data_IF_991599269986
#
_entry.id   IF_991599269986
#
_cell.length_a   1.000
_cell.length_b   1.000
_cell.length_c   1.000
_cell.angle_alpha   90.00
_cell.angle_beta   90.00
_cell.angle_gamma   90.00
#
_symmetry.space_group_name_H-M   'P 1'
#
loop_
_entity.id
_entity.type
_entity.pdbx_description
1 polymer ?
#
# COMPACT_ATOMS: atom_id res chain seq x y z
N UNK A 1 20.22 -64.66 13.35
CA UNK A 1 18.70 -63.67 12.90
C UNK A 1 18.27 -64.34 11.87
N UNK A 2 16.65 -64.49 12.35
CA UNK A 2 15.99 -65.01 11.37
C UNK A 2 15.38 -64.07 10.44
N UNK A 3 14.86 -64.00 9.26
CA UNK A 3 13.87 -64.04 8.70
C UNK A 3 13.00 -63.57 8.62
N UNK A 4 12.74 -63.47 9.86
CA UNK A 4 11.49 -62.65 10.50
C UNK A 4 11.42 -61.67 11.60
N UNK A 5 13.01 -61.34 11.82
CA UNK A 5 13.25 -60.25 12.84
C UNK A 5 13.53 -59.37 11.49
N UNK A 6 14.24 -59.31 10.62
CA UNK A 6 14.25 -58.16 9.29
C UNK A 6 13.05 -58.09 8.40
N UNK A 7 12.04 -58.73 8.53
CA UNK A 7 10.75 -58.15 8.49
C UNK A 7 9.85 -57.58 9.24
N UNK A 8 10.23 -57.88 10.54
CA UNK A 8 9.66 -56.86 11.23
C UNK A 8 10.00 -55.36 11.51
N UNK A 9 11.72 -55.48 11.33
CA UNK A 9 12.20 -54.59 11.16
C UNK A 9 12.08 -53.32 9.85
N UNK A 10 12.04 -53.90 8.75
CA UNK A 10 11.04 -53.51 7.73
C UNK A 10 9.43 -52.99 7.81
N UNK A 11 8.89 -53.48 8.36
CA UNK A 11 7.24 -53.23 8.64
C UNK A 11 7.15 -51.94 9.77
N UNK A 12 8.16 -52.30 10.66
CA UNK A 12 8.18 -50.69 11.25
C UNK A 12 8.98 -49.75 10.88
N UNK A 13 9.23 -49.56 10.17
CA UNK A 13 10.21 -48.57 9.14
C UNK A 13 9.09 -48.08 8.42
N UNK A 14 8.59 -48.79 7.40
CA UNK A 14 7.57 -48.49 6.58
C UNK A 14 6.23 -48.00 6.89
N UNK A 15 6.05 -47.86 8.17
CA UNK A 15 5.30 -47.91 9.32
C UNK A 15 5.44 -46.12 9.66
N UNK A 16 6.30 -45.98 9.76
CA UNK A 16 7.32 -44.41 10.25
C UNK A 16 6.94 -44.03 9.37
N UNK A 17 7.64 -44.13 8.13
CA UNK A 17 7.65 -43.45 6.52
C UNK A 17 6.17 -43.12 6.27
N UNK A 18 5.15 -43.83 6.40
CA UNK A 18 3.93 -43.34 6.17
C UNK A 18 2.93 -42.78 7.30
N UNK A 19 3.91 -42.35 8.33
CA UNK A 19 3.22 -41.46 9.35
C UNK A 19 4.11 -40.59 8.87
N UNK A 20 5.04 -40.11 8.66
CA UNK A 20 5.89 -39.19 8.50
C UNK A 20 5.10 -38.26 6.80
N UNK A 21 4.79 -39.41 5.58
CA UNK A 21 4.27 -38.31 4.66
C UNK A 21 3.00 -38.42 4.85
N UNK A 22 2.27 -38.83 5.46
CA UNK A 22 0.61 -38.80 5.71
C UNK A 22 0.55 -37.52 7.01
N UNK A 23 1.65 -37.07 7.51
CA UNK A 23 1.93 -35.96 8.36
C UNK A 23 1.90 -34.89 7.19
N UNK A 24 2.76 -34.89 6.45
CA UNK A 24 3.31 -34.06 5.62
C UNK A 24 2.43 -33.84 4.53
N UNK A 25 1.40 -34.81 4.50
CA UNK A 25 -0.05 -34.11 3.49
C UNK A 25 -0.99 -34.06 3.99
N UNK A 26 -1.22 -34.08 5.44
CA UNK A 26 -2.08 -33.39 6.26
C UNK A 26 -1.82 -31.89 6.18
N UNK A 27 -0.76 -31.77 6.40
CA UNK A 27 0.36 -30.55 6.42
C UNK A 27 -0.46 -29.63 5.10
N UNK A 28 -0.12 -30.27 4.27
CA UNK A 28 -0.04 -29.35 3.01
C UNK A 28 -1.61 -29.47 2.15
N UNK A 29 -2.56 -30.24 2.89
CA UNK A 29 -4.24 -30.38 2.74
C UNK A 29 -4.65 -29.20 3.43
N UNK A 30 -4.17 -29.49 4.42
CA UNK A 30 -4.28 -27.97 5.65
C UNK A 30 -4.50 -26.56 5.44
N UNK A 31 -2.57 -26.67 4.78
CA UNK A 31 -1.86 -25.34 4.16
C UNK A 31 -3.28 -25.00 2.84
N UNK A 32 -3.40 -26.21 1.93
CA UNK A 32 -3.97 -25.75 0.84
C UNK A 32 -5.54 -25.51 1.16
N UNK A 33 -6.13 -26.10 2.39
CA UNK A 33 -7.63 -25.35 2.59
C UNK A 33 -7.35 -24.38 2.87
N UNK A 34 -6.95 -23.41 4.01
CA UNK A 34 -6.64 -22.17 4.39
C UNK A 34 -5.53 -20.96 3.58
N UNK A 35 -5.26 -21.62 2.05
CA UNK A 35 -5.02 -20.77 1.39
C UNK A 35 -5.85 -19.32 0.83
N UNK A 36 -5.96 -18.37 1.04
CA UNK A 36 -6.97 -17.56 0.25
C UNK A 36 -6.64 -18.02 -1.22
N UNK A 37 -8.23 -17.82 -1.51
CA UNK A 37 -8.63 -17.99 -3.30
C UNK A 37 -8.30 -16.61 -4.13
N UNK A 38 -8.34 -15.84 -3.08
CA UNK A 38 -8.31 -14.07 -3.96
C UNK A 38 -7.59 -13.08 -3.22
N UNK A 39 -7.41 -12.33 -3.88
CA UNK A 39 -6.27 -11.34 -2.83
C UNK A 39 -7.56 -10.48 -1.87
N UNK A 40 -8.69 -10.34 -1.86
CA UNK A 40 -9.73 -9.49 -0.93
C UNK A 40 -9.78 -10.29 0.09
N UNK A 41 -9.73 -11.43 -0.30
CA UNK A 41 -10.08 -12.38 1.04
C UNK A 41 -8.75 -12.89 1.73
N UNK A 42 -7.76 -12.91 1.41
CA UNK A 42 -6.09 -12.48 2.30
C UNK A 42 -5.93 -11.17 2.59
N UNK A 43 -6.71 -9.98 2.23
CA UNK A 43 -6.30 -8.78 2.71
C UNK A 43 -7.94 -8.81 3.89
N UNK A 44 -8.68 -9.42 3.40
CA UNK A 44 -9.97 -9.41 4.77
C UNK A 44 -9.26 -9.88 6.02
N UNK A 45 -8.39 -10.92 5.78
CA UNK A 45 -8.24 -11.83 6.97
C UNK A 45 -7.08 -10.97 7.60
N UNK A 46 -5.93 -9.94 7.14
CA UNK A 46 -5.66 -9.02 7.48
C UNK A 46 -6.17 -7.82 8.88
N UNK A 47 -7.27 -7.94 8.98
CA UNK A 47 -7.87 -6.75 9.71
C UNK A 47 -7.14 -5.62 9.70
N UNK A 48 -6.91 -4.65 8.76
CA UNK A 48 -6.66 -3.61 7.89
C UNK A 48 -7.75 -2.41 8.49
N UNK A 49 -6.75 -1.62 8.65
CA UNK A 49 -7.52 0.11 9.24
C UNK A 49 -8.84 -0.12 7.93
N UNK A 50 -9.85 0.19 8.55
CA UNK A 50 -11.05 1.10 7.88
C UNK A 50 -11.19 2.45 7.71
N UNK A 51 -10.83 3.57 8.00
CA UNK A 51 -10.18 4.83 8.56
C UNK A 51 -8.56 5.05 8.07
N UNK A 52 -8.58 6.17 7.35
CA UNK A 52 -8.00 7.09 6.20
C UNK A 52 -7.18 7.85 7.37
N UNK A 53 -6.01 8.08 7.84
CA UNK A 53 -5.08 9.12 8.75
C UNK A 53 -5.22 10.01 7.87
N UNK A 54 -5.38 11.36 7.89
CA UNK A 54 -4.74 12.24 7.20
C UNK A 54 -4.36 13.65 7.79
N UNK A 55 -2.92 13.68 7.90
CA UNK A 55 -2.60 15.06 8.25
C UNK A 55 -2.69 16.55 6.84
N UNK A 56 -3.04 17.00 8.01
CA UNK A 56 -2.93 18.68 7.26
C UNK A 56 -1.97 19.55 7.98
N UNK A 57 -0.34 19.87 7.44
CA UNK A 57 0.09 20.92 7.62
C UNK A 57 0.28 22.27 6.98
N UNK A 58 -0.33 23.10 7.84
CA UNK A 58 -0.62 24.80 7.15
C UNK A 58 -0.74 25.31 8.09
N UNK A 59 0.19 26.64 8.51
CA UNK A 59 0.35 27.97 8.98
C UNK A 59 -0.86 28.62 9.44
N UNK A 60 -2.01 28.62 8.06
CA UNK A 60 -3.27 29.14 8.40
C UNK A 60 -4.69 27.99 8.19
N UNK A 61 -4.67 27.43 9.06
CA UNK A 61 -5.24 26.66 9.25
C UNK A 61 -6.77 26.87 9.18
N UNK A 62 -6.99 28.34 9.24
CA UNK A 62 -8.81 28.72 9.07
C UNK A 62 -8.92 28.27 7.28
N UNK A 63 -8.01 28.34 6.67
CA UNK A 63 -8.01 28.50 5.09
C UNK A 63 -8.82 26.47 4.84
N UNK A 64 -8.33 25.74 5.45
CA UNK A 64 -8.82 24.44 5.71
C UNK A 64 -10.58 24.13 6.67
N UNK A 65 -11.23 23.59 5.71
CA UNK A 65 -12.44 23.50 6.07
C UNK A 65 -12.25 21.72 7.23
N UNK A 66 -11.14 22.02 8.19
CA UNK A 66 -11.00 21.06 9.34
C UNK A 66 -12.52 20.59 10.03
N UNK A 67 -13.35 21.70 10.17
CA UNK A 67 -14.02 21.10 11.10
C UNK A 67 -14.67 19.96 10.70
N UNK A 68 -15.24 20.52 9.29
CA UNK A 68 -16.29 19.70 8.46
C UNK A 68 -15.63 18.57 8.05
N UNK A 69 -14.07 18.20 7.73
CA UNK A 69 -13.69 16.92 7.98
C UNK A 69 -13.85 15.83 8.83
N UNK A 70 -13.78 16.70 10.73
CA UNK A 70 -13.92 16.10 11.88
C UNK A 70 -15.39 15.68 11.76
N UNK A 71 -16.52 16.16 11.39
CA UNK A 71 -17.79 16.37 11.07
C UNK A 71 -18.53 15.01 10.36
N UNK A 72 -17.49 14.66 9.70
CA UNK A 72 -17.83 13.88 8.58
C UNK A 72 -17.49 12.41 8.77
N UNK A 73 -16.15 12.08 9.87
CA UNK A 73 -15.84 11.03 10.30
C UNK A 73 -14.66 10.55 10.16
N UNK A 74 -13.88 11.57 9.37
CA UNK A 74 -12.37 11.43 8.93
C UNK A 74 -11.18 11.61 10.41
N UNK A 75 -9.99 10.39 9.96
CA UNK A 75 -9.50 11.13 11.11
C UNK A 75 -8.17 11.85 10.62
N UNK A 76 -8.34 13.07 11.18
CA UNK A 76 -7.63 13.98 11.03
C UNK A 76 -6.66 14.53 12.08
N UNK A 77 -5.43 14.72 11.53
CA UNK A 77 -4.57 15.77 12.45
C UNK A 77 -4.19 16.94 12.02
N UNK A 78 -3.88 18.03 12.77
CA UNK A 78 -3.36 19.14 12.31
C UNK A 78 -2.23 19.50 12.62
N UNK A 79 -1.32 20.36 11.73
CA UNK A 79 0.23 20.83 12.00
C UNK A 79 -0.12 22.67 12.09
N UNK A 80 0.11 23.37 12.56
CA UNK A 80 0.42 24.83 12.39
C UNK A 80 2.33 24.74 11.38
N UNK A 81 2.93 24.07 12.33
CA UNK A 81 4.14 24.12 11.81
C UNK A 81 4.94 22.71 11.95
N UNK A 82 6.08 22.68 11.52
CA UNK A 82 6.86 21.09 11.65
C UNK A 82 8.17 21.13 11.54
N UNK A 83 9.14 20.83 12.75
CA UNK A 83 10.44 20.98 12.46
C UNK A 83 10.73 20.25 11.24
N UNK A 84 12.19 20.00 10.02
CA UNK A 84 12.59 19.55 9.59
C UNK A 84 12.91 18.25 10.36
N UNK A 85 13.30 18.16 11.59
CA UNK A 85 14.06 16.37 11.59
C UNK A 85 12.64 15.52 12.37
N UNK A 86 11.40 16.76 12.16
CA UNK A 86 10.46 15.31 12.59
C UNK A 86 9.53 15.02 11.45
N UNK A 87 9.66 15.18 10.08
CA UNK A 87 8.90 15.00 8.83
C UNK A 87 9.00 13.27 8.79
N UNK A 88 9.66 12.72 9.01
CA UNK A 88 9.04 11.43 9.46
C UNK A 88 7.90 10.86 10.32
N UNK A 89 7.26 12.11 10.93
CA UNK A 89 6.31 11.44 11.24
C UNK A 89 5.08 11.67 10.59
N UNK A 90 5.06 12.34 9.95
CA UNK A 90 3.89 12.55 8.40
C UNK A 90 3.64 11.30 7.70
N UNK A 91 4.74 10.15 7.74
CA UNK A 91 4.79 9.11 6.65
C UNK A 91 3.54 8.24 7.56
N UNK A 92 3.12 7.96 8.77
CA UNK A 92 2.36 7.32 9.21
C UNK A 92 0.90 7.61 9.19
N UNK A 93 1.01 8.80 8.32
CA UNK A 93 -0.32 9.15 7.91
C UNK A 93 -0.56 8.40 6.28
N UNK A 94 -1.86 8.60 6.21
CA UNK A 94 -2.34 7.95 4.49
C UNK A 94 -2.40 8.91 3.47
N UNK A 95 -2.89 10.19 4.33
CA UNK A 95 -2.66 10.89 3.51
C UNK A 95 -2.23 12.16 4.07
N UNK A 96 -1.38 13.10 3.31
CA UNK A 96 -0.69 14.66 3.34
C UNK A 96 -0.85 15.76 2.74
N UNK A 97 -1.67 16.69 3.49
CA UNK A 97 -1.91 17.77 2.67
C UNK A 97 -0.72 18.71 3.50
N UNK A 98 -0.26 19.63 2.55
CA UNK A 98 1.16 20.30 2.63
C UNK A 98 1.22 21.42 1.78
N UNK A 99 1.03 22.80 3.14
CA UNK A 99 1.35 23.91 2.29
C UNK A 99 2.60 24.15 1.94
N UNK A 100 2.97 24.26 0.62
CA UNK A 100 4.27 24.41 0.41
C UNK A 100 5.23 25.70 1.05
N UNK A 101 4.83 26.61 1.41
CA UNK A 101 5.45 27.89 2.49
C UNK A 101 4.97 27.91 3.59
N UNK A 102 5.85 28.24 4.29
CA UNK A 102 4.91 28.79 5.74
C UNK A 102 5.38 28.11 6.50
N UNK A 103 5.53 26.78 6.84
CA UNK A 103 4.69 25.59 7.56
C UNK A 103 6.28 25.02 8.35
N UNK A 104 7.20 25.37 7.96
CA UNK A 104 9.17 24.96 8.68
C UNK A 104 8.92 25.97 9.02
N UNK A 105 9.32 26.21 10.45
CA UNK A 105 10.07 27.61 10.93
C UNK A 105 11.60 27.31 10.02
N UNK A 106 12.63 26.39 9.94
CA UNK A 106 13.83 26.90 9.94
C UNK A 106 14.08 27.34 8.42
N UNK A 107 12.81 27.41 7.59
CA UNK A 107 13.00 27.21 6.35
C UNK A 107 11.51 27.89 5.54
N UNK A 108 11.18 29.07 6.22
CA UNK A 108 9.88 29.58 5.75
C UNK A 108 9.08 29.62 4.02
N UNK A 109 10.18 29.83 3.50
CA UNK A 109 10.18 30.23 1.92
C UNK A 109 10.01 29.13 1.34
N UNK A 110 10.58 27.56 1.48
CA UNK A 110 10.64 26.83 0.69
C UNK A 110 10.91 25.13 1.63
N UNK A 111 11.10 25.14 2.69
CA UNK A 111 10.80 24.24 3.50
C UNK A 111 9.44 23.36 3.50
N UNK A 112 8.62 23.42 2.87
CA UNK A 112 7.21 22.87 2.41
C UNK A 112 7.61 22.25 1.61
N UNK A 113 7.50 22.71 0.48
CA UNK A 113 7.76 22.08 -0.64
C UNK A 113 9.63 21.31 -0.56
N UNK A 114 10.36 21.46 -0.08
CA UNK A 114 11.37 20.62 0.90
C UNK A 114 11.04 19.21 1.25
N UNK A 115 9.83 19.95 2.24
CA UNK A 115 9.47 18.26 3.05
C UNK A 115 9.07 17.21 1.82
N UNK A 116 7.97 17.53 0.88
CA UNK A 116 7.58 16.93 -0.45
C UNK A 116 8.68 16.18 -0.79
N UNK A 117 9.90 16.64 -1.07
CA UNK A 117 10.81 15.75 -1.74
C UNK A 117 11.15 14.97 -0.78
N UNK A 118 11.54 15.20 0.40
CA UNK A 118 11.91 14.19 1.82
C UNK A 118 10.90 13.09 1.80
N UNK A 119 9.85 13.27 1.77
CA UNK A 119 8.32 12.53 2.55
C UNK A 119 8.19 11.66 1.16
N UNK A 120 8.18 11.76 -0.41
CA UNK A 120 7.79 11.32 -1.78
C UNK A 120 9.47 10.28 -1.77
N UNK A 121 10.49 10.61 -1.24
CA UNK A 121 11.68 9.89 -0.85
C UNK A 121 11.71 9.07 0.09
N UNK A 122 11.27 9.09 1.01
CA UNK A 122 10.76 7.90 2.20
C UNK A 122 9.96 7.20 1.84
N UNK A 123 8.85 7.24 1.20
CA UNK A 123 7.34 6.62 1.10
C UNK A 123 6.98 7.22 -0.21
N UNK A 124 7.27 6.90 -1.45
CA UNK A 124 7.08 7.21 -2.74
C UNK A 124 5.48 6.92 -2.90
N UNK A 125 5.04 6.01 -2.62
CA UNK A 125 3.40 5.47 -2.94
C UNK A 125 2.78 6.56 -2.01
N UNK A 126 3.09 7.30 -0.73
CA UNK A 126 1.74 8.38 -0.10
C UNK A 126 1.31 9.25 -0.96
N UNK A 127 0.37 9.50 -1.07
CA UNK A 127 -0.38 10.58 -1.23
C UNK A 127 -0.31 11.86 -0.25
N UNK A 128 0.48 12.96 -1.42
CA UNK A 128 0.76 14.32 -0.76
C UNK A 128 0.49 15.37 -1.37
N UNK A 129 -0.75 15.00 -1.24
CA UNK A 129 -1.14 16.86 -1.73
C UNK A 129 -0.78 18.10 -1.56
N UNK A 130 -0.07 19.06 -2.51
CA UNK A 130 0.59 20.04 -2.34
C UNK A 130 -0.37 21.54 -2.23
N UNK A 131 -0.36 22.40 -1.29
CA UNK A 131 -1.58 23.04 -0.64
C UNK A 131 -0.91 24.06 -1.00
N UNK A 132 -1.25 25.27 -1.87
CA UNK A 132 -0.61 26.94 -2.45
C UNK A 132 -1.70 27.86 -2.56
N UNK A 133 -1.47 29.14 -2.23
CA UNK A 133 -2.02 30.62 -2.19
C UNK A 133 -2.21 31.06 -3.77
N UNK A 134 -1.95 30.40 -4.64
CA UNK A 134 -1.97 30.02 -6.29
C UNK A 134 -1.09 31.87 -6.86
N UNK A 135 -0.63 31.83 -6.34
CA UNK A 135 0.41 32.49 -7.16
C UNK A 135 1.85 31.88 -7.73
N UNK A 136 1.86 31.28 -8.59
CA UNK A 136 2.72 30.59 -9.51
C UNK A 136 4.09 30.88 -9.39
N UNK A 137 5.23 30.35 -8.21
CA UNK A 137 6.37 30.56 -8.41
C UNK A 137 7.01 29.21 -9.07
N UNK A 138 7.71 29.83 -10.27
CA UNK A 138 8.57 29.15 -10.92
C UNK A 138 9.25 28.05 -10.38
N UNK A 139 9.71 28.56 -9.25
CA UNK A 139 10.74 27.76 -8.20
C UNK A 139 10.15 26.93 -7.38
N UNK A 140 8.70 26.83 -7.59
CA UNK A 140 7.76 25.99 -6.71
C UNK A 140 7.19 24.93 -7.90
N UNK A 141 7.82 24.75 -8.91
CA UNK A 141 7.04 23.60 -10.00
C UNK A 141 7.56 22.25 -10.09
N UNK A 142 9.01 22.18 -9.12
CA UNK A 142 9.57 20.68 -9.12
C UNK A 142 8.84 20.23 -8.06
N UNK A 143 8.14 20.82 -7.50
CA UNK A 143 7.76 20.09 -6.03
C UNK A 143 6.29 19.91 -6.20
N UNK A 144 5.66 20.30 -7.06
CA UNK A 144 3.95 20.61 -7.91
C UNK A 144 3.91 19.21 -8.48
N UNK A 145 5.09 18.77 -9.36
CA UNK A 145 5.30 17.74 -10.41
C UNK A 145 5.73 16.26 -9.19
N UNK A 146 6.06 16.59 -8.33
CA UNK A 146 6.20 15.20 -6.93
C UNK A 146 5.02 14.98 -6.39
N UNK A 147 4.20 16.50 -6.19
CA UNK A 147 2.93 15.51 -5.16
C UNK A 147 2.20 14.89 -6.17
N UNK A 148 1.25 14.51 -5.48
CA UNK A 148 -0.06 13.33 -5.88
C UNK A 148 -0.82 14.79 -6.65
N UNK A 149 -1.20 15.47 -5.89
CA UNK A 149 -1.71 16.52 -6.73
C UNK A 149 -1.83 18.06 -5.92
N UNK A 150 -2.39 19.28 -6.54
CA UNK A 150 -2.55 20.42 -5.92
C UNK A 150 -3.59 20.82 -5.57
N UNK A 151 -3.77 21.59 -4.50
CA UNK A 151 -4.91 22.80 -4.19
C UNK A 151 -4.52 23.77 -3.51
N UNK A 152 -5.98 24.65 -4.33
CA UNK A 152 -5.49 26.38 -3.99
C UNK A 152 -6.36 26.60 -2.55
N UNK A 153 -5.73 27.20 -2.12
CA UNK A 153 -6.57 28.11 -1.03
C UNK A 153 -7.76 29.18 -1.54
N UNK A 154 -8.58 29.74 -0.90
CA UNK A 154 -8.87 28.96 0.67
C UNK A 154 -9.40 27.59 -0.32
N UNK A 155 -9.50 26.51 0.60
CA UNK A 155 -9.70 24.77 0.09
C UNK A 155 -11.06 24.95 0.51
N UNK A 156 -12.29 24.66 -0.64
CA UNK A 156 -13.69 24.52 -0.19
C UNK A 156 -14.14 22.68 0.16
N UNK A 157 -15.03 23.05 1.29
CA UNK A 157 -15.15 21.63 1.81
C UNK A 157 -15.51 20.35 0.55
N UNK A 158 -16.22 20.70 -0.46
CA UNK A 158 -16.58 19.70 -1.36
C UNK A 158 -15.74 19.50 -2.07
N UNK A 159 -14.76 19.99 -2.39
CA UNK A 159 -13.51 19.47 -3.07
C UNK A 159 -12.83 19.25 -2.54
N UNK A 160 -12.44 19.60 -1.12
CA UNK A 160 -11.35 18.63 -0.08
C UNK A 160 -12.27 17.22 -0.02
N UNK A 161 -13.36 16.86 0.25
CA UNK A 161 -13.86 15.78 0.18
C UNK A 161 -13.71 14.71 -1.07
N UNK A 162 -13.74 15.67 -1.81
CA UNK A 162 -14.14 14.63 -3.50
C UNK A 162 -12.23 14.38 -3.65
N UNK A 163 -11.62 14.89 -3.44
CA UNK A 163 -10.12 14.74 -3.60
C UNK A 163 -9.44 13.72 -2.34
N UNK A 164 -10.09 13.65 -1.26
CA UNK A 164 -9.90 12.62 -0.55
C UNK A 164 -10.76 11.30 -0.66
N UNK A 165 -11.54 11.32 -1.75
CA UNK A 165 -12.58 10.17 -1.73
C UNK A 165 -11.53 9.48 -2.69
N UNK A 166 -11.45 11.13 -3.44
CA UNK A 166 -10.33 10.02 -5.08
C UNK A 166 -8.74 9.26 -4.30
N UNK A 167 -8.26 10.04 -3.78
CA UNK A 167 -7.47 9.32 -3.56
C UNK A 167 -7.39 7.82 -2.59
N UNK A 168 -8.30 8.00 -1.29
CA UNK A 168 -8.87 6.87 -0.62
C UNK A 168 -9.23 5.91 -1.94
N UNK A 169 -10.05 6.02 -3.16
CA UNK A 169 -10.63 4.66 -3.52
C UNK A 169 -8.74 4.03 -4.29
N UNK A 170 -8.26 5.00 -5.06
CA UNK A 170 -7.08 4.59 -5.26
C UNK A 170 -5.75 3.89 -5.03
N UNK A 171 -5.73 4.17 -3.54
CA UNK A 171 -4.49 3.79 -2.72
C UNK A 171 -5.13 3.53 -1.54
N UNK A 172 -5.77 3.47 -0.72
CA UNK A 172 -6.02 3.04 0.45
C UNK A 172 -7.17 2.06 0.60
N UNK A 173 -8.32 1.91 -0.05
CA UNK A 173 -9.05 1.40 -0.76
C UNK A 173 -8.75 0.01 -0.81
N UNK A 174 -8.40 -1.18 -0.27
CA UNK A 174 -7.60 -2.20 -0.32
C UNK A 174 -8.50 -3.17 -1.56
N UNK A 175 -10.08 -3.03 -1.14
CA UNK A 175 -10.95 -4.28 -1.59
C UNK A 175 -10.92 -3.37 -2.84
N UNK A 176 -10.84 -2.20 -3.40
CA UNK A 176 -11.07 -1.97 -4.67
C UNK A 176 -9.95 -1.78 -6.07
N UNK A 177 -8.61 -1.30 -4.87
CA UNK A 177 -7.16 -1.72 -5.54
C UNK A 177 -7.01 -3.42 -5.49
N UNK A 178 -7.98 -4.33 -4.53
CA UNK A 178 -7.58 -5.95 -5.24
C UNK A 178 -7.92 -6.32 -6.47
N UNK A 179 -9.25 -5.64 -6.25
CA UNK A 179 -10.36 -6.38 -7.51
C UNK A 179 -9.94 -5.82 -8.84
N UNK A 180 -9.56 -4.50 -8.26
CA UNK A 180 -8.96 -3.79 -9.98
C UNK A 180 -7.44 -4.82 -10.42
N UNK A 181 -6.66 -5.19 -9.67
CA UNK A 181 -5.65 -6.55 -9.87
C UNK A 181 -6.35 -7.28 -10.66
N UNK A 182 -7.44 -7.88 -9.85
CA UNK A 182 -8.12 -9.19 -10.28
C UNK A 182 -8.75 -9.01 -11.67
N UNK A 183 -9.02 -8.11 -11.99
CA UNK A 183 -10.00 -7.12 -12.98
C UNK A 183 -8.58 -7.40 -14.36
N UNK A 184 -7.61 -6.84 -13.91
CA UNK A 184 -6.00 -6.78 -15.01
C UNK A 184 -5.57 -7.72 -15.23
N UNK A 185 -5.48 -8.57 -14.20
CA UNK A 185 -5.48 -10.46 -14.39
C UNK A 185 -6.51 -11.22 -15.43
N UNK A 186 -7.68 -10.82 -15.10
CA UNK A 186 -8.67 -11.38 -16.31
C UNK A 186 -8.53 -10.79 -17.69
N UNK A 187 -8.48 -9.68 -17.65
CA UNK A 187 -8.31 -8.89 -19.09
C UNK A 187 -7.09 -9.54 -19.67
N UNK A 188 -5.99 -9.55 -18.82
CA UNK A 188 -5.08 -10.13 -19.62
C UNK A 188 -4.89 -11.64 -20.28
N UNK A 189 -6.04 -12.39 -19.92
CA UNK A 189 -6.76 -13.48 -20.45
C UNK A 189 -5.36 -14.53 -20.47
N UNK A 190 -4.38 -14.85 -19.15
CA UNK A 190 -3.59 -15.21 -18.58
C UNK A 190 -3.87 -16.84 -18.75
N UNK A 191 -3.05 -17.81 -19.37
CA UNK A 191 -3.83 -19.54 -18.55
C UNK A 191 -3.11 -19.91 -17.60
N UNK A 192 -2.71 -18.63 -16.48
CA UNK A 192 -2.50 -19.66 -15.30
C UNK A 192 -2.50 -18.80 -14.28
N UNK A 193 -3.85 -17.63 -14.38
CA UNK A 193 -4.54 -17.20 -13.21
C UNK A 193 -4.06 -17.50 -12.11
N UNK A 194 -4.42 -18.89 -11.81
CA UNK A 194 -4.16 -18.92 -10.48
C UNK A 194 -2.36 -18.78 -9.88
N UNK A 195 -1.56 -19.28 -10.37
CA UNK A 195 -0.25 -18.96 -10.75
C UNK A 195 -0.11 -17.86 -10.37
N UNK A 196 -0.46 -16.57 -10.93
CA UNK A 196 -0.41 -15.34 -10.71
C UNK A 196 -0.82 -14.88 -9.44
N UNK A 197 -1.79 -15.46 -9.42
CA UNK A 197 -2.75 -14.63 -7.47
C UNK A 197 -1.76 -15.55 -6.53
N UNK A 198 -1.02 -16.63 -6.93
CA UNK A 198 -0.48 -17.14 -5.39
C UNK A 198 1.33 -16.27 -6.08
N UNK A 199 1.88 -15.82 -6.89
CA UNK A 199 2.87 -15.02 -7.34
C UNK A 199 2.44 -13.43 -6.08
N UNK A 200 1.58 -13.00 -5.98
CA UNK A 200 0.97 -11.56 -5.83
C UNK A 200 0.76 -12.25 -3.97
N UNK A 201 0.62 -13.08 -3.94
CA UNK A 201 -0.03 -13.56 -2.28
C UNK A 201 1.47 -13.57 -1.97
N UNK A 202 2.52 -14.63 -2.22
CA UNK A 202 3.94 -14.48 -1.89
C UNK A 202 4.90 -12.96 -1.33
N UNK A 203 4.57 -12.00 -2.73
CA UNK A 203 5.01 -10.97 -2.95
C UNK A 203 4.37 -10.12 -1.30
N UNK A 204 2.73 -10.03 -1.58
CA UNK A 204 2.05 -9.25 -0.36
C UNK A 204 2.91 -9.59 1.11
N UNK A 205 3.15 -10.99 1.25
CA UNK A 205 3.10 -12.12 2.25
C UNK A 205 4.93 -11.65 2.49
N UNK A 206 5.36 -11.23 1.31
CA UNK A 206 6.91 -10.54 1.77
C UNK A 206 8.24 -11.90 1.63
N UNK A 207 7.44 -13.10 1.26
CA UNK A 207 8.11 -14.29 0.86
C UNK A 207 8.44 -14.05 -0.71
N UNK A 208 8.68 -13.57 -0.93
CA UNK A 208 9.01 -13.17 -3.11
C UNK A 208 9.50 -11.40 -2.56
N UNK A 209 10.52 -11.38 -2.86
CA UNK A 209 11.68 -9.98 -3.20
C UNK A 209 10.58 -9.07 -4.02
N UNK A 210 10.89 -7.80 -4.13
CA UNK A 210 10.60 -6.99 -5.15
C UNK A 210 10.80 -7.36 -6.63
N UNK A 211 12.24 -7.32 -7.04
CA UNK A 211 13.21 -7.33 -8.34
C UNK A 211 12.46 -9.31 -8.35
N UNK A 212 11.96 -9.80 -7.90
CA UNK A 212 11.13 -11.58 -8.27
C UNK A 212 10.35 -11.22 -8.71
N UNK A 213 9.73 -10.60 -8.03
CA UNK A 213 8.11 -10.57 -7.64
C UNK A 213 7.55 -9.83 -9.69
N UNK A 214 8.65 -8.71 -9.73
CA UNK A 214 8.64 -7.62 -10.88
C UNK A 214 8.84 -8.71 -11.87
N UNK A 215 10.02 -9.35 -12.02
CA UNK A 215 10.59 -10.28 -13.43
C UNK A 215 9.32 -11.86 -13.03
N UNK A 216 9.01 -11.94 -12.18
CA UNK A 216 7.59 -12.80 -12.16
C UNK A 216 6.18 -12.61 -13.00
N UNK A 217 5.86 -10.97 -12.29
CA UNK A 217 4.96 -10.74 -13.42
C UNK A 217 5.01 -10.34 -14.77
N UNK A 218 6.22 -9.65 -15.18
CA UNK A 218 6.67 -9.92 -16.57
C UNK A 218 6.59 -10.91 -17.42
N UNK A 219 7.17 -12.03 -16.92
CA UNK A 219 6.88 -13.83 -17.13
C UNK A 219 5.57 -13.97 -17.64
N UNK A 220 4.79 -13.81 -17.09
CA UNK A 220 3.54 -14.37 -16.52
C UNK A 220 2.19 -13.83 -16.99
N UNK A 221 2.28 -12.16 -17.52
CA UNK A 221 1.77 -11.43 -18.15
C UNK A 221 2.10 -10.61 -19.77
N UNK A 222 1.21 -10.29 -20.59
CA UNK A 222 1.33 -9.17 -21.22
C UNK A 222 1.94 -8.12 -21.05
N UNK A 223 3.19 -7.30 -21.64
CA UNK A 223 3.71 -5.72 -20.97
C UNK A 223 2.81 -4.74 -20.54
N UNK A 224 1.66 -4.83 -21.52
CA UNK A 224 0.21 -3.79 -21.18
C UNK A 224 0.20 -4.00 -19.82
N UNK A 225 0.16 -4.93 -19.53
CA UNK A 225 -1.02 -5.45 -18.07
C UNK A 225 0.40 -5.15 -16.54
N UNK A 226 1.14 -5.80 -17.18
CA UNK A 226 2.35 -5.60 -16.67
C UNK A 226 2.99 -4.78 -15.22
N UNK A 227 3.09 -4.06 -16.16
CA UNK A 227 3.01 -2.38 -15.17
C UNK A 227 1.94 -2.27 -14.00
N UNK A 228 0.77 -2.03 -14.51
CA UNK A 228 -0.20 -1.71 -14.40
C UNK A 228 -0.59 -2.96 -12.87
N UNK A 229 -0.16 -3.83 -12.99
CA UNK A 229 -0.27 -5.01 -11.88
C UNK A 229 0.71 -4.74 -10.68
N UNK A 230 1.61 -4.47 -11.43
CA UNK A 230 3.00 -4.11 -10.02
C UNK A 230 3.08 -3.25 -8.96
N UNK A 231 2.38 -1.62 -10.28
CA UNK A 231 2.13 -0.62 -9.26
C UNK A 231 1.06 -1.13 -8.62
N UNK A 232 -0.09 -1.31 -8.89
CA UNK A 232 -1.11 -1.80 -7.86
C UNK A 232 -0.75 -2.73 -6.59
N UNK A 233 -0.23 -3.51 -7.18
CA UNK A 233 0.39 -4.49 -5.80
C UNK A 233 1.70 -3.94 -5.26
N UNK A 234 2.34 -2.92 -5.43
CA UNK A 234 3.49 -1.80 -4.41
C UNK A 234 2.69 -1.11 -3.89
N UNK A 235 1.33 -0.42 -4.15
CA UNK A 235 0.28 0.42 -3.51
C UNK A 235 -0.35 -0.59 -2.22
N UNK A 236 -1.11 -1.71 -2.55
CA UNK A 236 -1.34 -2.40 -1.75
C UNK A 236 -0.27 -3.12 -0.24
N UNK A 237 1.08 -3.64 -0.60
CA UNK A 237 1.94 -3.58 -0.09
C UNK A 237 2.48 -2.48 0.94
N UNK A 238 2.84 -1.40 0.71
CA UNK A 238 2.46 0.08 1.04
C UNK A 238 1.58 0.14 1.91
N UNK A 239 0.26 0.00 1.41
CA UNK A 239 -1.15 -0.17 2.26
C UNK A 239 -0.90 -1.16 3.70
N UNK A 240 0.04 -2.17 3.24
CA UNK A 240 -0.16 -3.62 4.33
C UNK A 240 1.25 -2.94 5.84
N UNK A 241 2.24 -2.55 4.56
CA UNK A 241 3.54 -1.63 5.89
C UNK A 241 2.94 -0.79 6.87
N UNK A 242 2.08 0.05 6.44
CA UNK A 242 2.05 1.33 6.98
C UNK A 242 0.62 1.14 7.61
N UNK A 243 -0.72 0.32 7.89
CA UNK A 243 -1.51 -0.72 8.73
C UNK A 243 -0.91 -0.24 10.11
#
# INVERSE_FOLDING_TARGET
>A
MTNIEILGAIGSVASIVGLVAFKNSICEWKKNLFEPKSLVSYLDSMNLRNKCRIAIVDDELTDFPVSYLLNSGYDVNTYSSIEMSEFKQLTSYDIVFLDVQGVVKSDFDYGGAKLIKLLVKERPLQPIVAVSSGQFKASLTEFFELSYDRINKPVEEVKLASVIEEICSETFNYKEVASGIEELITCSKVKKEKTLTKGILNYLKGTLGESDFEEFIHKNTPYKFSYKIINKCKLLKDRINYD
#
